data_IF_823071224512
#
_entry.id   IF_823071224512
#
_cell.length_a   1.000
_cell.length_b   1.000
_cell.length_c   1.000
_cell.angle_alpha   90.00
_cell.angle_beta   90.00
_cell.angle_gamma   90.00
#
_symmetry.space_group_name_H-M   'P 1'
#
loop_
_entity.id
_entity.type
_entity.pdbx_description
1 polymer ?
#
# COMPACT_ATOMS: atom_id res chain seq x y z
N UNK A 1 -21.43 0.18 30.79
CA UNK A 1 -21.77 0.63 29.15
C UNK A 1 -23.11 0.01 28.87
N UNK A 2 -23.90 0.42 28.57
CA UNK A 2 -25.26 0.45 27.63
C UNK A 2 -25.17 -0.34 26.83
N UNK A 3 -26.03 -1.71 27.17
CA UNK A 3 -25.82 -2.86 25.41
C UNK A 3 -26.89 -1.69 24.61
N UNK A 4 -26.01 -1.34 23.62
CA UNK A 4 -27.07 -1.09 22.59
C UNK A 4 -27.79 -2.26 21.91
N UNK A 5 -28.94 -2.15 21.40
CA UNK A 5 -29.52 -2.80 20.96
C UNK A 5 -29.64 -3.53 19.66
N UNK A 6 -28.88 -4.56 19.74
CA UNK A 6 -28.49 -4.68 17.54
C UNK A 6 -29.48 -5.31 17.29
N UNK A 7 -29.82 -4.29 16.23
CA UNK A 7 -30.86 -4.84 15.34
C UNK A 7 -30.91 -5.74 14.05
N UNK A 8 -31.14 -7.02 13.76
CA UNK A 8 -30.97 -7.47 12.68
C UNK A 8 -30.79 -7.21 11.67
N UNK A 9 -29.97 -7.60 10.62
CA UNK A 9 -30.03 -6.83 9.30
C UNK A 9 -30.94 -7.54 8.29
N UNK A 10 -31.54 -6.68 7.67
CA UNK A 10 -32.73 -6.38 6.78
C UNK A 10 -32.30 -7.63 5.75
N UNK A 11 -32.93 -7.94 4.86
CA UNK A 11 -33.05 -8.88 3.51
C UNK A 11 -33.17 -7.97 2.32
N UNK A 12 -32.07 -7.60 1.53
CA UNK A 12 -32.02 -7.12 0.60
C UNK A 12 -32.88 -7.57 -0.55
N UNK A 13 -34.06 -6.66 -1.59
CA UNK A 13 -34.71 -7.60 -2.82
C UNK A 13 -34.11 -7.21 -4.09
N UNK A 14 -32.92 -5.88 -3.90
CA UNK A 14 -32.14 -5.71 -4.90
C UNK A 14 -31.11 -5.00 -4.32
N UNK A 15 -29.79 -5.01 -5.32
CA UNK A 15 -28.48 -4.20 -4.57
C UNK A 15 -28.71 -2.81 -4.77
N UNK A 16 -29.79 -2.01 -5.54
CA UNK A 16 -30.46 -0.67 -5.16
C UNK A 16 -30.93 -0.11 -4.15
N UNK A 17 -31.51 -1.52 -3.32
CA UNK A 17 -32.15 -1.57 -2.09
C UNK A 17 -31.36 -1.60 -0.96
N UNK A 18 -30.20 -1.78 -1.11
CA UNK A 18 -28.70 -1.80 -0.30
C UNK A 18 -28.30 -0.71 -0.33
N UNK A 19 -27.83 -0.34 -1.64
CA UNK A 19 -27.11 0.88 -1.23
C UNK A 19 -28.05 2.12 -0.68
N UNK A 20 -29.36 2.24 -0.96
CA UNK A 20 -30.47 3.37 -0.39
C UNK A 20 -30.24 3.02 0.95
N UNK A 21 -29.81 1.59 1.89
CA UNK A 21 -30.35 1.41 2.95
C UNK A 21 -28.66 1.83 3.40
N UNK A 22 -27.59 1.60 3.04
CA UNK A 22 -26.30 2.03 3.33
C UNK A 22 -25.99 3.50 3.70
N UNK A 23 -26.84 4.43 2.84
CA UNK A 23 -26.83 5.87 2.50
C UNK A 23 -27.51 6.08 3.43
N UNK A 24 -28.87 5.44 4.06
CA UNK A 24 -29.53 6.23 4.92
C UNK A 24 -29.49 5.40 6.88
N UNK A 25 -28.76 4.03 6.62
CA UNK A 25 -28.68 3.76 8.58
C UNK A 25 -27.21 3.51 8.32
N UNK A 26 -27.19 4.16 10.05
CA UNK A 26 -25.80 3.61 10.54
C UNK A 26 -25.42 2.21 10.76
N UNK A 27 -24.42 1.64 10.20
CA UNK A 27 -24.34 0.37 9.87
C UNK A 27 -23.40 0.01 11.33
N UNK A 28 -22.96 0.91 12.41
CA UNK A 28 -22.61 0.90 13.81
C UNK A 28 -23.97 0.08 14.29
N UNK A 29 -25.20 0.19 14.10
CA UNK A 29 -26.18 -0.31 14.60
C UNK A 29 -26.66 -1.60 14.08
N UNK A 30 -25.85 -2.54 13.86
CA UNK A 30 -25.86 -3.81 13.31
C UNK A 30 -24.88 -4.69 13.14
N UNK A 31 -23.39 -3.83 13.95
CA UNK A 31 -21.84 -4.27 13.98
C UNK A 31 -22.27 -5.70 14.63
N UNK A 32 -22.84 -6.27 15.18
CA UNK A 32 -23.01 -7.45 15.98
C UNK A 32 -23.97 -8.17 15.19
N UNK A 33 -24.26 -7.99 14.25
CA UNK A 33 -25.17 -8.60 13.37
C UNK A 33 -24.24 -9.37 11.54
N UNK A 34 -23.04 -8.37 11.27
CA UNK A 34 -22.34 -8.58 10.55
C UNK A 34 -21.73 -10.02 10.68
N UNK A 35 -21.50 -10.98 9.22
CA UNK A 35 -20.01 -11.65 9.49
C UNK A 35 -19.01 -10.82 9.97
N UNK A 36 -18.22 -11.64 10.23
CA UNK A 36 -16.30 -11.02 10.03
C UNK A 36 -15.88 -10.91 8.62
N UNK A 37 -15.49 -9.77 8.23
CA UNK A 37 -14.63 -9.66 6.94
C UNK A 37 -13.41 -10.44 6.97
N UNK A 38 -13.49 -11.43 5.99
CA UNK A 38 -11.98 -12.33 5.92
C UNK A 38 -11.91 -11.25 4.57
N UNK A 39 -10.59 -10.74 4.38
CA UNK A 39 -9.77 -10.67 3.34
C UNK A 39 -8.44 -10.44 3.35
N UNK A 40 -7.89 -10.62 2.20
CA UNK A 40 -6.18 -11.28 2.25
C UNK A 40 -5.58 -10.03 1.16
N UNK A 41 -5.04 -9.34 2.22
CA UNK A 41 -4.28 -8.53 1.32
C UNK A 41 -2.24 -8.66 0.65
N UNK A 42 -2.69 -9.04 -0.44
CA UNK A 42 -1.61 -9.24 -1.72
C UNK A 42 -0.69 -7.75 -1.51
N UNK A 43 0.00 -7.72 -0.95
CA UNK A 43 0.82 -6.56 -1.16
C UNK A 43 2.36 -7.07 -1.39
N UNK A 44 2.54 -7.58 -2.99
CA UNK A 44 3.41 -7.60 -3.65
C UNK A 44 4.11 -6.84 -3.71
N UNK A 45 5.67 -6.46 -3.21
CA UNK A 45 6.72 -5.84 -3.74
C UNK A 45 7.08 -5.90 -5.16
N UNK A 46 6.94 -5.35 -5.88
CA UNK A 46 8.09 -5.17 -7.15
C UNK A 46 9.20 -5.36 -6.98
N UNK A 47 9.88 -5.57 -7.63
CA UNK A 47 11.22 -6.11 -7.71
C UNK A 47 12.16 -5.87 -8.70
N UNK A 48 12.53 -5.09 -9.23
CA UNK A 48 13.29 -5.11 -10.45
C UNK A 48 14.95 -5.11 -10.56
N UNK A 49 15.53 -5.92 -10.76
CA UNK A 49 16.37 -6.36 -10.76
C UNK A 49 17.57 -5.59 -12.29
N UNK A 50 18.44 -5.16 -11.94
CA UNK A 50 19.28 -4.34 -13.16
C UNK A 50 20.97 -4.57 -13.13
N UNK A 51 21.27 -5.47 -14.29
CA UNK A 51 22.53 -5.91 -14.43
C UNK A 51 23.65 -3.98 -14.08
N UNK A 52 24.57 -4.45 -13.63
CA UNK A 52 25.35 -3.30 -13.44
C UNK A 52 26.58 -3.61 -14.21
N UNK A 53 27.91 -3.21 -14.47
CA UNK A 53 29.11 -3.75 -14.61
C UNK A 53 29.85 -3.76 -13.52
N UNK A 54 31.15 -4.46 -13.65
CA UNK A 54 31.95 -5.22 -12.44
C UNK A 54 32.87 -3.93 -11.64
N UNK A 55 33.11 -3.28 -12.93
CA UNK A 55 33.84 -2.00 -12.33
C UNK A 55 32.84 -1.41 -11.69
N UNK A 56 31.82 -0.85 -12.04
CA UNK A 56 30.85 0.20 -11.50
C UNK A 56 30.50 -0.18 -9.80
N UNK A 57 29.76 -1.63 -9.73
CA UNK A 57 29.70 -2.23 -8.64
C UNK A 57 31.09 -2.17 -7.25
N UNK A 58 31.72 -2.58 -8.03
CA UNK A 58 33.24 -2.01 -7.57
C UNK A 58 33.78 -0.86 -6.50
N UNK A 59 33.29 0.48 -7.63
CA UNK A 59 33.29 1.29 -7.37
C UNK A 59 32.13 1.97 -6.32
N UNK A 60 30.93 1.90 -6.58
CA UNK A 60 30.30 2.12 -6.26
C UNK A 60 29.81 1.38 -4.65
N UNK A 61 30.48 0.33 -3.99
CA UNK A 61 30.49 -0.64 -2.99
C UNK A 61 31.37 0.26 -2.34
N UNK A 62 32.63 0.72 -2.63
CA UNK A 62 33.56 1.28 -2.17
C UNK A 62 33.27 3.03 -1.39
N UNK A 63 32.00 3.05 -2.28
CA UNK A 63 31.37 4.71 -2.17
C UNK A 63 30.64 4.39 -1.10
N UNK A 64 29.69 3.15 -1.50
CA UNK A 64 28.64 2.69 -0.27
C UNK A 64 29.56 2.48 1.14
N UNK A 65 30.49 1.92 1.20
CA UNK A 65 31.29 1.64 2.54
C UNK A 65 31.70 2.74 3.08
N UNK A 66 32.31 3.70 2.55
CA UNK A 66 32.95 4.91 2.94
C UNK A 66 31.46 5.78 3.92
N UNK A 67 30.61 5.68 2.96
CA UNK A 67 29.23 6.58 3.60
C UNK A 67 28.12 5.83 4.60
N UNK A 68 28.86 4.77 4.97
CA UNK A 68 27.88 3.86 6.27
C UNK A 68 26.52 3.60 5.46
N UNK A 69 26.73 2.97 4.36
CA UNK A 69 25.10 2.69 3.46
C UNK A 69 25.66 1.32 2.68
N UNK A 70 24.41 0.93 2.40
CA UNK A 70 24.20 -0.43 1.33
C UNK A 70 24.82 0.34 -0.01
N UNK A 71 25.14 -0.31 -1.30
CA UNK A 71 24.77 -0.02 -2.84
C UNK A 71 23.63 0.07 -3.02
N UNK A 72 22.56 -0.72 -2.22
CA UNK A 72 21.25 -0.73 -2.97
C UNK A 72 21.08 0.70 -2.60
N UNK A 73 21.27 1.53 -1.57
CA UNK A 73 20.39 2.27 -1.07
C UNK A 73 20.98 3.70 -2.08
N UNK A 74 22.39 3.62 -1.79
CA UNK A 74 23.24 4.45 -2.52
C UNK A 74 23.02 4.87 -4.06
N UNK A 75 22.76 3.29 -4.92
CA UNK A 75 22.10 3.23 -6.16
C UNK A 75 20.91 3.87 -6.26
N UNK A 76 20.13 3.52 -5.42
CA UNK A 76 18.60 4.60 -5.46
C UNK A 76 18.53 5.84 -5.68
N UNK A 77 19.65 6.35 -4.18
CA UNK A 77 19.21 7.93 -4.26
C UNK A 77 19.64 8.59 -5.44
N UNK A 78 21.65 8.46 -5.88
CA UNK A 78 21.63 8.80 -7.12
C UNK A 78 20.63 8.58 -8.55
N UNK A 79 20.08 7.60 -8.16
CA UNK A 79 19.36 7.42 -9.90
C UNK A 79 17.66 8.06 -9.20
N UNK A 80 17.13 8.44 -8.16
CA UNK A 80 16.12 9.69 -7.92
C UNK A 80 16.67 10.75 -8.58
N UNK A 81 17.96 11.25 -8.23
CA UNK A 81 18.33 12.49 -8.05
C UNK A 81 18.19 12.66 -9.56
N UNK A 82 19.10 11.55 -10.46
CA UNK A 82 19.39 12.06 -11.70
C UNK A 82 18.18 11.89 -12.44
N UNK A 83 17.37 11.02 -12.19
CA UNK A 83 15.80 11.15 -12.80
C UNK A 83 15.31 12.56 -12.78
N UNK A 84 15.18 13.19 -11.47
CA UNK A 84 14.77 14.25 -10.99
C UNK A 84 14.82 15.50 -11.99
N UNK A 85 16.62 15.49 -12.54
CA UNK A 85 17.53 16.65 -13.12
C UNK A 85 16.92 16.42 -14.62
N UNK A 86 16.88 14.98 -15.12
CA UNK A 86 15.93 15.08 -16.43
C UNK A 86 14.58 15.12 -16.33
N UNK A 87 13.86 15.16 -15.90
CA UNK A 87 12.37 15.32 -15.64
C UNK A 87 12.19 16.75 -15.24
N UNK A 88 13.19 17.57 -14.96
CA UNK A 88 12.61 18.82 -14.37
C UNK A 88 13.24 20.03 -15.74
N UNK A 89 14.36 19.00 -16.66
CA UNK A 89 14.69 20.00 -17.92
C UNK A 89 13.98 19.41 -19.09
N UNK A 90 12.80 18.63 -18.69
CA UNK A 90 11.45 18.82 -20.11
C UNK A 90 10.78 19.47 -19.80
#
# INVERSE_FOLDING_TARGET
MARNKTKPLPKFASTKKLVEFFETHDLGDYWEAMPPADFEIHITKRTHLVSLDQKLVEQVSAIARAKHMSSKTLINKWLREKVSEQTRAS
#
